data_IF_680944060712
#
_entry.id   IF_680944060712
#
_cell.length_a   1.000
_cell.length_b   1.000
_cell.length_c   1.000
_cell.angle_alpha   90.00
_cell.angle_beta   90.00
_cell.angle_gamma   90.00
#
_symmetry.space_group_name_H-M   'P 1'
#
loop_
_entity.id
_entity.type
_entity.pdbx_description
1 polymer ?
#
# COMPACT_ATOMS: atom_id res chain seq x y z
N UNK A 1 -18.63 12.38 -3.42
CA UNK A 1 -17.42 12.48 -2.29
C UNK A 1 -17.73 11.59 -1.35
N UNK A 2 -16.32 11.14 -0.69
CA UNK A 2 -16.87 10.22 0.65
C UNK A 2 -16.35 10.75 1.84
N UNK A 3 -17.67 10.53 2.87
CA UNK A 3 -17.40 10.92 4.20
C UNK A 3 -16.41 10.76 5.17
N UNK A 4 -15.89 11.52 5.85
CA UNK A 4 -14.93 11.45 6.48
C UNK A 4 -14.57 10.08 7.25
N UNK A 5 -15.98 9.93 7.55
CA UNK A 5 -16.13 8.27 8.43
C UNK A 5 -15.88 7.02 7.59
N UNK A 6 -16.43 7.37 6.59
CA UNK A 6 -16.41 6.59 4.71
C UNK A 6 -14.94 5.95 4.73
N UNK A 7 -14.17 6.98 4.49
CA UNK A 7 -12.91 6.75 4.46
C UNK A 7 -11.93 6.59 5.31
N UNK A 8 -12.50 6.76 6.72
CA UNK A 8 -11.44 6.01 7.49
C UNK A 8 -12.18 4.52 8.00
N UNK A 9 -13.28 3.57 7.60
CA UNK A 9 -13.57 2.99 7.58
C UNK A 9 -13.30 1.90 6.51
N UNK A 10 -13.45 2.28 5.31
CA UNK A 10 -12.34 1.96 4.30
C UNK A 10 -10.55 1.88 4.22
N UNK A 11 -10.13 2.39 5.04
CA UNK A 11 -8.69 2.67 5.13
C UNK A 11 -8.62 1.32 6.36
N UNK A 12 -9.70 1.29 7.45
CA UNK A 12 -9.25 0.37 8.85
C UNK A 12 -9.21 -1.05 7.52
N UNK A 13 -10.38 -1.20 6.88
CA UNK A 13 -10.95 -2.23 6.38
C UNK A 13 -9.77 -2.81 5.89
N UNK A 14 -8.73 -1.79 4.48
CA UNK A 14 -7.94 -2.18 4.16
C UNK A 14 -6.55 -2.61 4.74
N UNK A 15 -6.29 -1.98 5.88
CA UNK A 15 -5.25 -2.18 6.97
C UNK A 15 -5.82 -3.72 7.09
N UNK A 16 -6.54 -4.18 7.79
CA UNK A 16 -7.44 -5.54 7.83
C UNK A 16 -7.02 -6.57 7.08
N UNK A 17 -7.53 -5.85 6.09
CA UNK A 17 -7.34 -7.42 5.21
C UNK A 17 -5.91 -6.97 4.51
N UNK A 18 -4.72 -6.43 4.35
CA UNK A 18 -3.73 -6.61 4.26
C UNK A 18 -2.69 -7.62 5.16
N UNK A 19 -3.01 -7.23 6.04
CA UNK A 19 -2.38 -8.03 7.15
C UNK A 19 -3.25 -9.73 7.62
N UNK A 20 -4.24 -9.88 7.01
CA UNK A 20 -4.87 -10.97 6.79
C UNK A 20 -3.74 -11.68 5.66
N UNK A 21 -3.79 -11.26 4.10
CA UNK A 21 -3.13 -11.37 2.80
C UNK A 21 -1.60 -11.46 3.65
N UNK A 22 -0.94 -11.40 4.20
CA UNK A 22 0.46 -11.53 4.62
C UNK A 22 0.83 -12.49 5.06
N UNK A 23 -0.23 -12.90 6.05
CA UNK A 23 -0.19 -13.92 7.42
C UNK A 23 -0.54 -15.17 6.26
N UNK A 24 -1.88 -15.09 5.60
CA UNK A 24 -2.34 -16.04 4.39
C UNK A 24 -0.61 -16.76 3.97
N UNK A 25 -0.55 -15.59 2.92
CA UNK A 25 0.63 -15.73 1.72
C UNK A 25 1.82 -16.98 2.87
N UNK A 26 1.90 -16.02 3.96
CA UNK A 26 3.09 -16.45 4.59
C UNK A 26 2.85 -18.11 5.06
N UNK A 27 2.04 -18.65 4.98
CA UNK A 27 1.50 -20.11 5.43
C UNK A 27 1.47 -20.55 4.12
N UNK A 28 1.08 -20.32 2.91
CA UNK A 28 0.81 -20.72 1.39
C UNK A 28 2.02 -20.93 0.74
N UNK A 29 3.41 -20.30 1.31
CA UNK A 29 4.50 -20.13 0.79
C UNK A 29 5.19 -20.99 1.59
N UNK A 30 4.54 -21.39 2.35
CA UNK A 30 5.60 -22.08 3.86
C UNK A 30 6.54 -21.30 4.42
N UNK A 31 6.50 -20.11 4.73
CA UNK A 31 7.29 -19.43 5.13
C UNK A 31 7.11 -19.21 6.89
N UNK A 32 5.83 -19.95 7.06
CA UNK A 32 5.16 -20.06 8.81
C UNK A 32 4.61 -18.60 9.20
N UNK A 33 3.33 -18.99 9.86
CA UNK A 33 2.90 -17.51 10.45
C UNK A 33 3.23 -16.52 11.69
N UNK A 34 4.70 -17.08 11.91
CA UNK A 34 5.56 -16.69 12.49
C UNK A 34 6.56 -15.89 11.90
N UNK A 35 6.59 -15.98 10.30
CA UNK A 35 7.45 -15.33 9.90
C UNK A 35 6.80 -14.53 9.04
N UNK A 36 5.41 -14.17 8.98
CA UNK A 36 4.03 -13.56 8.85
C UNK A 36 3.74 -12.75 9.75
N UNK A 37 3.98 -12.72 10.76
CA UNK A 37 3.98 -12.03 11.87
C UNK A 37 4.93 -10.97 12.20
N UNK A 38 5.97 -10.83 11.90
CA UNK A 38 6.93 -10.56 12.16
C UNK A 38 7.31 -9.45 10.92
N UNK A 39 6.69 -10.36 9.41
CA UNK A 39 6.90 -9.34 8.70
C UNK A 39 6.25 -8.49 8.25
N UNK A 40 4.72 -8.51 8.71
CA UNK A 40 3.56 -7.54 8.82
C UNK A 40 4.09 -6.45 9.96
N UNK A 41 4.51 -6.40 11.07
CA UNK A 41 5.31 -5.60 12.26
C UNK A 41 6.22 -4.88 11.50
N UNK A 42 7.35 -5.66 11.41
CA UNK A 42 8.69 -4.52 10.52
C UNK A 42 7.99 -3.82 9.72
N UNK A 43 7.51 -4.38 8.48
CA UNK A 43 7.00 -3.71 7.24
C UNK A 43 5.90 -2.27 7.40
N UNK A 44 5.21 -2.83 8.64
CA UNK A 44 4.32 -1.39 8.87
C UNK A 44 4.98 0.00 9.15
N UNK A 45 5.94 -0.34 10.64
CA UNK A 45 6.71 0.32 11.03
C UNK A 45 7.74 1.35 9.75
N UNK A 46 8.26 0.29 9.50
CA UNK A 46 9.58 0.70 7.78
C UNK A 46 8.71 1.60 7.13
N UNK A 47 7.54 0.70 6.68
CA UNK A 47 6.57 1.53 5.60
C UNK A 47 6.22 3.04 6.14
N UNK A 48 5.82 3.42 7.18
CA UNK A 48 5.37 4.37 7.24
C UNK A 48 6.34 5.22 7.43
N UNK A 49 7.34 5.07 8.28
CA UNK A 49 8.96 6.43 8.20
C UNK A 49 9.32 6.41 6.28
N UNK A 50 9.25 5.42 5.70
CA UNK A 50 9.97 5.24 4.40
C UNK A 50 8.61 6.51 3.25
N UNK A 51 7.33 6.19 4.09
CA UNK A 51 6.28 6.50 3.53
C UNK A 51 6.64 8.46 3.61
N UNK A 52 6.73 8.62 4.59
CA UNK A 52 6.97 9.98 5.44
C UNK A 52 8.02 10.82 4.36
N UNK A 53 9.36 9.90 4.57
CA UNK A 53 10.42 10.54 3.81
C UNK A 53 10.24 10.88 2.38
N UNK A 54 9.92 9.77 1.51
CA UNK A 54 9.34 9.83 0.70
C UNK A 54 8.44 11.14 0.22
N UNK A 55 8.00 11.38 0.90
CA UNK A 55 6.71 12.50 0.27
C UNK A 55 7.51 13.67 1.04
N UNK A 56 8.32 13.60 1.86
CA UNK A 56 9.01 14.75 2.24
C UNK A 56 10.56 15.12 0.67
N UNK A 57 10.73 14.21 0.48
CA UNK A 57 11.76 14.19 -0.72
C UNK A 57 10.95 15.32 -1.99
N UNK A 58 10.04 14.51 -2.36
CA UNK A 58 9.44 15.10 -3.75
C UNK A 58 8.21 16.76 -3.51
N UNK A 59 8.40 16.18 -1.92
CA UNK A 59 7.67 18.42 -1.90
C UNK A 59 8.92 19.04 -1.93
N UNK A 60 10.24 19.22 -1.73
CA UNK A 60 11.30 19.70 -1.47
C UNK A 60 11.60 20.05 -3.87
N UNK A 61 11.39 18.75 -4.43
CA UNK A 61 11.46 19.38 -5.66
C UNK A 61 10.22 19.50 -6.12
N UNK A 62 10.47 20.36 -7.30
CA UNK A 62 9.32 21.21 -7.94
C UNK A 62 9.08 20.81 -9.27
N UNK A 63 9.53 19.54 -9.76
CA UNK A 63 9.21 19.12 -10.76
C UNK A 63 7.99 18.88 -11.21
N UNK A 64 7.32 18.78 -12.15
CA UNK A 64 5.99 18.61 -12.74
C UNK A 64 5.15 19.07 -11.73
N UNK A 65 5.43 20.19 -11.25
CA UNK A 65 4.51 21.11 -10.24
C UNK A 65 3.53 22.55 -11.26
N UNK A 66 2.38 22.45 -11.01
CA UNK A 66 1.73 23.53 -11.98
C UNK A 66 0.84 24.10 -10.81
N UNK A 67 1.97 25.03 -9.91
CA UNK A 67 1.57 25.92 -9.26
C UNK A 67 1.43 25.26 -7.99
N UNK A 68 0.76 25.21 -7.38
CA UNK A 68 0.56 24.59 -6.09
C UNK A 68 -0.15 22.71 -6.17
N UNK A 69 -0.31 22.61 -6.89
CA UNK A 69 -1.17 21.39 -7.60
C UNK A 69 -0.24 20.45 -7.99
N UNK A 70 -0.25 18.67 -7.72
CA UNK A 70 0.83 18.09 -8.77
C UNK A 70 -0.06 17.69 -9.42
N UNK A 71 0.37 17.89 -11.15
CA UNK A 71 0.31 17.17 -11.96
C UNK A 71 -0.22 15.93 -12.24
N UNK A 72 -1.10 15.37 -13.36
CA UNK A 72 -1.60 14.12 -13.86
C UNK A 72 0.34 13.27 -14.02
N UNK A 73 0.95 13.96 -13.86
CA UNK A 73 2.34 13.35 -14.43
C UNK A 73 3.48 13.17 -13.16
N UNK A 74 3.29 14.30 -12.67
CA UNK A 74 4.11 14.17 -11.37
C UNK A 74 3.44 13.15 -10.48
N UNK A 75 1.99 12.94 -10.32
CA UNK A 75 1.24 11.71 -9.86
C UNK A 75 1.74 10.51 -9.95
N UNK A 76 1.99 10.00 -11.36
CA UNK A 76 2.44 9.29 -12.04
C UNK A 76 3.39 9.01 -11.70
N UNK A 77 4.53 9.67 -11.63
CA UNK A 77 6.25 9.32 -11.46
C UNK A 77 6.26 9.17 -9.70
N UNK A 78 5.67 9.81 -8.52
CA UNK A 78 5.73 10.11 -7.59
C UNK A 78 5.10 8.15 -7.08
N UNK A 79 4.17 7.78 -7.62
CA UNK A 79 3.56 6.34 -7.72
C UNK A 79 4.12 5.26 -8.11
N UNK A 80 5.36 5.63 -9.44
CA UNK A 80 6.34 4.69 -9.48
C UNK A 80 7.39 4.49 -8.50
N UNK A 81 8.03 6.17 -8.48
CA UNK A 81 8.66 5.59 -7.22
C UNK A 81 8.92 5.05 -5.75
N UNK A 82 7.44 4.96 -5.79
CA UNK A 82 7.38 4.59 -4.43
C UNK A 82 6.86 3.21 -4.45
N UNK A 83 6.38 2.56 -5.26
CA UNK A 83 6.05 1.33 -5.76
C UNK A 83 7.80 0.32 -5.97
N UNK A 84 8.95 1.15 -6.31
CA UNK A 84 9.93 0.81 -6.92
C UNK A 84 10.59 0.55 -5.13
N UNK A 85 10.87 2.10 -4.38
CA UNK A 85 11.17 2.22 -3.00
C UNK A 85 10.55 0.75 -2.05
N UNK A 86 8.97 0.59 -2.19
CA UNK A 86 8.36 -0.28 -1.45
C UNK A 86 8.89 -1.81 -1.35
N UNK A 87 8.79 -1.80 -2.89
CA UNK A 87 9.70 -3.38 -3.48
C UNK A 87 11.09 -3.38 -2.61
N UNK A 88 11.97 -2.26 -2.90
CA UNK A 88 13.28 -2.62 -2.50
C UNK A 88 12.96 -3.18 -1.01
N UNK A 89 12.61 -2.24 -0.15
CA UNK A 89 12.23 -2.01 1.27
C UNK A 89 11.43 -3.69 1.89
N UNK A 90 10.42 -3.99 0.95
CA UNK A 90 10.12 -5.58 1.25
C UNK A 90 11.14 -6.56 1.26
N UNK A 91 11.81 -6.63 -0.51
CA UNK A 91 12.85 -7.32 -0.53
C UNK A 91 14.11 -7.46 0.57
N UNK A 92 14.56 -6.20 1.08
CA UNK A 92 15.76 -6.04 2.39
C UNK A 92 14.89 -6.92 3.74
N UNK A 93 13.48 -6.49 3.60
CA UNK A 93 12.60 -7.05 5.25
C UNK A 93 12.86 -8.59 5.09
N UNK A 94 12.77 -8.79 3.93
CA UNK A 94 12.58 -10.60 3.69
C UNK A 94 14.11 -11.26 4.08
N UNK A 95 14.78 -10.88 3.72
CA UNK A 95 16.35 -10.81 3.70
C UNK A 95 16.82 -10.64 5.30
N UNK A 96 16.75 -9.85 5.75
CA UNK A 96 16.74 -9.49 7.32
C UNK A 96 16.17 -10.88 8.36
N UNK A 97 15.16 -11.12 7.45
CA UNK A 97 14.35 -12.34 8.36
C UNK A 97 14.73 -13.71 8.06
N UNK A 98 15.84 -13.75 7.06
CA UNK A 98 16.74 -14.86 7.09
C UNK A 98 16.08 -15.87 6.16
N UNK A 99 15.65 -15.09 5.11
CA UNK A 99 15.01 -15.64 3.75
C UNK A 99 16.44 -15.87 2.81
N UNK A 100 16.74 -16.83 1.94
CA UNK A 100 17.69 -16.96 1.03
C UNK A 100 17.50 -15.40 0.04
N UNK A 101 18.25 -14.84 -0.67
CA UNK A 101 17.86 -13.74 -2.13
C UNK A 101 16.38 -14.14 -3.20
N UNK A 102 17.03 -15.68 -3.44
CA UNK A 102 15.86 -16.07 -4.15
C UNK A 102 14.43 -16.62 -3.26
N UNK A 103 14.30 -16.48 -2.20
CA UNK A 103 13.29 -16.88 -1.32
C UNK A 103 12.14 -15.65 -0.80
N UNK A 104 13.53 -14.24 -0.61
CA UNK A 104 12.73 -13.04 -0.55
C UNK A 104 12.58 -12.40 -1.75
N UNK A 105 12.69 -12.95 -2.79
CA UNK A 105 12.41 -12.16 -4.25
C UNK A 105 11.44 -12.58 -4.95
N UNK A 106 10.79 -14.21 -4.38
CA UNK A 106 9.79 -14.80 -4.51
C UNK A 106 8.45 -14.29 -3.54
N UNK A 107 8.99 -14.05 -2.45
CA UNK A 107 8.14 -13.72 -1.33
C UNK A 107 7.37 -11.82 -1.78
N UNK A 108 8.48 -11.39 -2.27
CA UNK A 108 8.00 -9.79 -2.94
C UNK A 108 7.14 -9.61 -3.59
N UNK A 109 7.76 -10.23 -5.27
CA UNK A 109 6.70 -10.52 -6.16
C UNK A 109 5.24 -11.31 -5.90
N UNK A 110 5.38 -12.25 -4.97
CA UNK A 110 3.60 -12.66 -4.76
C UNK A 110 3.36 -11.47 -3.46
N UNK A 111 3.61 -11.10 -2.70
CA UNK A 111 3.18 -10.23 -2.09
C UNK A 111 2.93 -9.15 -2.76
N UNK A 112 3.11 -8.39 -3.58
CA UNK A 112 3.54 -7.20 -4.27
C UNK A 112 2.01 -7.45 -5.25
N UNK A 113 1.84 -9.27 -6.16
CA UNK A 113 0.79 -9.46 -7.03
C UNK A 113 -0.67 -9.90 -5.74
N UNK A 114 -0.37 -9.92 -4.90
CA UNK A 114 -1.50 -10.26 -3.54
C UNK A 114 -1.81 -8.85 -3.80
N UNK A 115 -1.56 -7.68 -3.30
CA UNK A 115 -1.36 -6.63 -2.81
C UNK A 115 -2.31 -5.68 -3.98
N UNK A 116 -1.95 -6.05 -5.26
CA UNK A 116 -2.88 -5.57 -6.55
C UNK A 116 -4.10 -6.17 -6.41
N UNK A 117 -4.16 -7.24 -6.23
CA UNK A 117 -5.18 -7.76 -6.35
C UNK A 117 -6.78 -7.14 -5.41
N UNK A 118 -5.72 -7.97 -3.84
CA UNK A 118 -6.65 -7.33 -2.79
C UNK A 118 -6.97 -6.09 -3.09
N UNK A 119 -6.05 -5.17 -3.29
CA UNK A 119 -6.40 -3.95 -3.48
C UNK A 119 -7.32 -3.27 -4.61
N UNK A 120 -7.54 -3.78 -5.46
CA UNK A 120 -8.51 -3.51 -6.45
C UNK A 120 -9.78 -4.37 -5.99
N UNK A 121 -9.57 -5.15 -5.46
CA UNK A 121 -11.18 -6.55 -4.97
C UNK A 121 -12.06 -5.31 -3.98
N UNK A 122 -11.02 -4.91 -3.01
CA UNK A 122 -11.42 -3.81 -2.38
C UNK A 122 -12.28 -2.53 -2.56
N UNK A 123 -11.49 -1.96 -3.40
CA UNK A 123 -11.86 -0.72 -4.21
C UNK A 123 -13.24 -0.82 -4.66
N UNK A 124 -13.58 -2.20 -5.67
CA UNK A 124 -14.31 -2.49 -6.39
C UNK A 124 -15.56 -3.19 -4.76
N UNK A 125 -15.42 -3.88 -4.50
CA UNK A 125 -16.50 -3.79 -3.42
C UNK A 125 -16.61 -2.48 -2.58
N UNK A 126 -15.96 -1.61 -2.21
CA UNK A 126 -16.44 -0.42 -1.61
C UNK A 126 -17.40 0.86 -3.03
N UNK A 127 -16.87 0.51 -3.82
CA UNK A 127 -17.89 0.95 -5.03
C UNK A 127 -19.06 0.97 -5.20
N UNK A 128 -19.37 -0.44 -4.69
CA UNK A 128 -20.79 -0.76 -4.13
C UNK A 128 -21.51 -0.94 -3.55
N UNK A 129 -21.05 -0.36 -2.22
CA UNK A 129 -21.57 0.45 -1.01
C UNK A 129 -21.96 1.20 -1.43
N UNK A 130 -23.04 1.81 -1.11
CA UNK A 130 -23.24 3.28 -1.05
C UNK A 130 -23.37 4.41 -0.06
N UNK A 131 -23.26 3.48 1.07
CA UNK A 131 -23.55 3.84 2.43
C UNK A 131 -22.55 5.42 2.71
N UNK A 132 -22.40 6.02 3.41
CA UNK A 132 -21.19 7.02 3.80
C UNK A 132 -20.79 8.38 2.31
N UNK A 133 -21.34 7.74 0.74
CA UNK A 133 -21.40 8.64 -0.49
C UNK A 133 -22.04 9.92 0.05
N UNK A 134 -21.75 10.89 0.26
CA UNK A 134 -22.17 12.52 -0.26
C UNK A 134 -22.76 12.88 -1.28
N UNK A 135 -24.33 12.88 -1.74
CA UNK A 135 -24.08 13.12 -3.21
C UNK A 135 -24.45 15.12 -3.20
N UNK A 136 -22.90 15.56 -4.48
CA UNK A 136 -23.81 16.67 -4.40
C UNK A 136 -24.94 16.81 -4.96
N UNK A 137 -26.62 17.23 -4.53
CA UNK A 137 -27.19 17.67 -5.42
C UNK A 137 -26.59 19.25 -5.79
N UNK A 138 -26.62 19.07 -6.98
CA UNK A 138 -26.56 20.68 -7.93
C UNK A 138 -27.87 21.03 -7.97
N UNK A 139 -28.12 22.17 -6.92
CA UNK A 139 -29.17 22.97 -7.13
C UNK A 139 -29.43 23.51 -8.07
N UNK A 140 -29.56 23.33 -9.25
CA UNK A 140 -29.88 24.64 -10.59
C UNK A 140 -30.68 25.54 -10.39
#
# INVERSE_FOLDING_TARGET
MDSKLRTFIKTLSYRILSILTVLVLSIVLDYGSGFGLKFVIITMTIGFLLFFIHERVWNLFKLFKDGEYDTPKRSLVKTISWRILSFIALFIVGLTLGLSSESALTWTIWNNLAFIVIHYLHERLWNRISWGKTVHVSTM
#
